data_IF_840903268123
#
_entry.id   IF_840903268123
#
_cell.length_a   1.000
_cell.length_b   1.000
_cell.length_c   1.000
_cell.angle_alpha   90.00
_cell.angle_beta   90.00
_cell.angle_gamma   90.00
#
_symmetry.space_group_name_H-M   'P 1'
#
loop_
_entity.id
_entity.type
_entity.pdbx_description
1 polymer ?
#
# COMPACT_ATOMS: atom_id res chain seq x y z
N UNK A 1 9.42 4.73 -3.23
CA UNK A 1 8.69 3.75 -2.50
C UNK A 1 6.98 4.53 -2.70
N UNK A 2 7.16 5.49 -2.01
CA UNK A 2 5.62 6.17 -1.92
C UNK A 2 5.04 6.80 -3.44
N UNK A 3 6.00 7.12 -4.05
CA UNK A 3 5.67 7.27 -5.38
C UNK A 3 5.53 6.19 -6.87
N UNK A 4 5.57 5.02 -6.04
CA UNK A 4 5.60 4.20 -6.78
C UNK A 4 3.65 3.89 -7.35
N UNK A 5 4.16 3.20 -8.63
CA UNK A 5 2.78 2.88 -9.24
C UNK A 5 2.12 1.44 -8.74
N UNK A 6 1.29 1.11 -7.79
CA UNK A 6 0.59 0.36 -7.82
C UNK A 6 0.14 0.09 -8.84
N UNK A 7 0.20 -1.43 -9.03
CA UNK A 7 -0.24 -2.19 -10.13
C UNK A 7 -1.64 -3.19 -9.54
N UNK A 8 -2.38 -3.64 -10.34
CA UNK A 8 -3.31 -4.04 -10.31
C UNK A 8 -2.83 -5.44 -9.23
N UNK A 9 -3.98 -5.73 -8.17
CA UNK A 9 -3.51 -6.92 -7.42
C UNK A 9 -2.70 -6.63 -6.11
N UNK A 10 -2.08 -5.51 -6.62
CA UNK A 10 -1.48 -4.85 -4.98
C UNK A 10 -2.31 -5.26 -4.10
N UNK A 11 -2.11 -5.87 -2.39
CA UNK A 11 -1.91 -6.15 -1.37
C UNK A 11 -0.84 -5.99 -0.28
N UNK A 12 -1.12 -6.15 0.86
CA UNK A 12 0.42 -5.86 2.01
C UNK A 12 0.10 -7.53 1.94
N UNK A 13 1.32 -8.02 2.19
CA UNK A 13 1.84 -9.15 2.27
C UNK A 13 1.67 -10.46 1.66
N UNK A 14 0.75 -11.28 1.98
CA UNK A 14 0.26 -12.88 0.80
C UNK A 14 -1.02 -12.43 0.78
N UNK A 15 -1.37 -13.39 -0.44
CA UNK A 15 -2.67 -13.01 -1.10
C UNK A 15 -3.98 -13.91 -0.15
N UNK A 16 -4.17 -12.56 0.54
CA UNK A 16 -5.32 -12.81 1.03
C UNK A 16 -6.39 -12.05 1.50
N UNK A 17 -7.48 -12.41 1.39
CA UNK A 17 -8.60 -11.14 1.66
C UNK A 17 -8.73 -9.82 2.40
N UNK A 18 -7.63 -10.19 3.34
CA UNK A 18 -7.45 -8.90 3.97
C UNK A 18 -5.98 -8.89 3.79
N UNK A 19 -5.58 -7.20 3.82
CA UNK A 19 -4.09 -6.75 3.89
C UNK A 19 -3.90 -7.18 5.35
N UNK A 20 -2.53 -7.88 5.09
CA UNK A 20 -1.13 -8.17 6.14
C UNK A 20 -0.84 -7.10 6.67
N UNK A 21 -1.18 -6.27 8.01
CA UNK A 21 -0.44 -5.19 9.06
C UNK A 21 0.50 -4.99 9.45
N UNK A 22 1.16 -6.19 9.59
CA UNK A 22 2.40 -6.93 9.96
C UNK A 22 3.46 -7.06 8.64
N UNK A 23 3.21 -6.94 7.37
CA UNK A 23 3.88 -6.77 6.45
C UNK A 23 3.69 -5.79 5.37
N UNK A 24 4.42 -4.67 5.44
CA UNK A 24 4.45 -3.62 5.08
C UNK A 24 4.40 -3.40 3.13
N UNK A 25 5.26 -4.12 2.87
CA UNK A 25 4.57 -4.52 1.49
C UNK A 25 4.49 -5.48 1.00
N UNK A 26 3.75 -5.55 -0.67
CA UNK A 26 3.46 -6.96 -1.55
C UNK A 26 4.62 -7.65 -1.78
N UNK A 27 4.29 -9.14 -1.00
CA UNK A 27 5.72 -10.12 -1.79
C UNK A 27 6.03 -9.93 -2.95
N UNK A 28 5.13 -9.94 -3.86
CA UNK A 28 4.96 -9.97 -5.19
C UNK A 28 5.72 -8.84 -6.02
N UNK A 29 4.97 -8.01 -5.41
CA UNK A 29 5.34 -6.64 -6.13
C UNK A 29 6.11 -5.63 -5.26
N UNK A 30 6.51 -5.47 -4.00
CA UNK A 30 7.21 -5.08 -2.81
C UNK A 30 6.20 -3.35 -2.88
N UNK A 31 6.97 -2.52 -2.64
CA UNK A 31 6.04 -1.45 -3.27
C UNK A 31 5.42 -0.98 -4.21
N UNK A 32 5.21 -1.98 -5.72
CA UNK A 32 5.23 -1.63 -6.68
C UNK A 32 5.64 -1.13 -7.59
N UNK A 33 5.49 -0.53 -9.20
CA UNK A 33 6.38 -0.06 -10.16
C UNK A 33 7.02 0.94 -9.95
N UNK A 34 8.14 1.46 -10.38
CA UNK A 34 8.77 2.66 -10.13
C UNK A 34 8.54 3.70 -11.24
N UNK A 35 8.16 5.11 -10.53
CA UNK A 35 7.54 6.08 -11.31
C UNK A 35 8.71 7.15 -10.90
N UNK A 36 9.66 7.44 -11.88
CA UNK A 36 10.37 8.35 -11.97
C UNK A 36 9.72 9.84 -11.99
N UNK A 37 8.63 10.07 -12.75
CA UNK A 37 8.25 11.48 -12.82
C UNK A 37 7.30 11.45 -11.63
N UNK A 38 6.82 11.08 -10.66
CA UNK A 38 5.93 10.83 -9.84
C UNK A 38 7.02 11.21 -8.71
N UNK A 39 8.16 10.27 -8.74
CA UNK A 39 8.90 10.33 -7.23
C UNK A 39 9.75 12.15 -7.56
N UNK A 40 9.50 12.40 -8.65
CA UNK A 40 10.30 14.19 -8.93
C UNK A 40 9.13 14.64 -8.44
N UNK A 41 7.90 14.92 -8.91
CA UNK A 41 6.73 15.15 -8.25
C UNK A 41 6.37 15.47 -6.55
N UNK A 42 6.88 14.58 -5.94
CA UNK A 42 7.14 14.06 -4.44
C UNK A 42 7.78 14.74 -4.03
N UNK A 43 9.40 15.03 -4.71
CA UNK A 43 10.44 15.39 -4.47
C UNK A 43 10.23 17.22 -4.27
N UNK A 44 9.91 17.40 -5.68
CA UNK A 44 9.18 19.14 -5.74
C UNK A 44 8.15 19.37 -5.04
N UNK A 45 7.67 18.74 -4.18
CA UNK A 45 6.41 19.04 -3.48
C UNK A 45 7.12 20.05 -1.96
N UNK A 46 8.19 19.44 -1.99
CA UNK A 46 9.48 19.68 -0.82
C UNK A 46 8.65 19.39 0.86
N UNK A 47 9.57 19.73 1.77
CA UNK A 47 9.35 18.43 3.22
C UNK A 47 7.65 20.16 3.78
N UNK A 48 7.42 19.13 4.76
CA UNK A 48 6.07 19.54 5.14
C UNK A 48 5.58 19.60 6.27
N UNK A 49 6.59 19.38 7.39
CA UNK A 49 6.66 19.00 8.84
C UNK A 49 5.46 18.68 9.08
N UNK A 50 4.97 18.35 10.34
CA UNK A 50 3.62 17.85 10.94
C UNK A 50 2.44 18.82 11.06
N UNK A 51 1.35 18.76 10.94
CA UNK A 51 0.32 19.43 11.41
C UNK A 51 -0.15 19.73 10.09
N UNK A 52 -0.76 20.57 9.76
CA UNK A 52 -1.64 21.03 8.64
C UNK A 52 -0.93 20.66 7.40
N UNK A 53 -0.78 20.10 6.70
CA UNK A 53 0.06 19.78 5.26
C UNK A 53 -0.63 19.89 3.81
N UNK A 54 -0.09 19.96 2.76
CA UNK A 54 -0.32 19.78 1.48
C UNK A 54 -0.89 18.02 0.83
N UNK A 55 -1.25 17.77 0.07
CA UNK A 55 -1.78 17.12 -0.22
C UNK A 55 -1.04 16.01 -1.09
N UNK A 56 0.05 16.25 -1.29
CA UNK A 56 1.51 15.62 -1.17
C UNK A 56 2.93 16.55 -0.73
N UNK A 57 3.58 15.99 0.04
CA UNK A 57 4.81 16.06 0.52
C UNK A 57 5.82 14.87 1.28
N UNK A 58 6.98 15.79 1.78
CA UNK A 58 7.73 14.85 2.60
C UNK A 58 8.46 15.31 3.67
N UNK A 59 8.78 14.67 4.74
CA UNK A 59 9.23 15.13 6.36
C UNK A 59 10.14 14.65 6.51
N UNK A 60 11.23 14.79 7.21
CA UNK A 60 12.12 14.46 7.83
C UNK A 60 11.93 15.13 9.48
N UNK A 61 12.17 14.58 10.21
CA UNK A 61 12.01 14.56 11.22
C UNK A 61 12.26 13.35 12.57
N UNK A 62 11.61 14.01 13.54
CA UNK A 62 11.93 12.88 14.47
C UNK A 62 10.71 12.73 15.71
N UNK A 63 11.01 11.87 16.26
CA UNK A 63 9.83 11.26 17.14
C UNK A 63 10.86 11.17 18.65
N UNK A 64 9.61 11.01 19.85
CA UNK A 64 10.03 10.61 20.84
C UNK A 64 10.19 9.36 21.29
N UNK A 65 10.97 8.68 22.30
CA UNK A 65 10.40 7.28 22.26
C UNK A 65 10.07 6.74 23.42
N UNK A 66 9.40 8.01 24.19
CA UNK A 66 8.57 7.29 25.39
C UNK A 66 7.18 7.20 24.70
N UNK A 67 6.61 7.00 23.69
CA UNK A 67 5.48 6.60 22.70
C UNK A 67 4.34 7.32 23.62
N UNK A 68 4.66 8.45 24.03
CA UNK A 68 3.59 9.59 24.69
C UNK A 68 2.94 10.66 23.55
N UNK A 69 3.82 10.80 22.96
CA UNK A 69 3.98 11.70 21.55
C UNK A 69 3.60 10.69 20.35
N UNK A 70 2.67 11.44 19.36
CA UNK A 70 2.69 11.05 17.75
C UNK A 70 2.51 12.49 16.92
N UNK A 71 3.10 12.33 15.72
CA UNK A 71 3.22 12.74 15.07
C UNK A 71 2.22 12.86 13.93
N UNK A 72 1.11 14.13 13.88
CA UNK A 72 0.04 13.99 13.04
C UNK A 72 0.08 14.99 11.57
N UNK A 73 0.29 14.19 10.71
CA UNK A 73 0.02 15.18 9.37
C UNK A 73 -1.25 15.30 8.91
N UNK A 74 -2.49 15.80 9.23
CA UNK A 74 -3.46 16.61 8.59
C UNK A 74 -3.54 16.85 7.16
N UNK A 75 -3.89 15.92 6.53
CA UNK A 75 -4.15 16.32 4.56
C UNK A 75 -6.25 16.65 4.28
N UNK A 76 -6.77 17.95 3.70
CA UNK A 76 -7.66 18.12 3.43
C UNK A 76 -7.63 16.48 1.87
N UNK A 77 -8.93 16.52 1.92
CA UNK A 77 -9.33 15.19 1.09
C UNK A 77 -9.90 16.76 -0.32
N UNK A 78 -9.78 16.68 -1.34
CA UNK A 78 -9.94 16.68 -2.34
C UNK A 78 -10.93 16.42 -3.36
N UNK A 79 -11.31 17.43 -4.07
CA UNK A 79 -12.56 16.46 -4.73
C UNK A 79 -11.55 15.78 -6.07
N UNK A 80 -11.96 14.28 -6.29
CA UNK A 80 -11.51 13.43 -6.93
C UNK A 80 -9.51 12.83 -6.83
N UNK A 81 -9.85 13.22 -5.02
CA UNK A 81 -8.86 12.14 -4.46
C UNK A 81 -9.40 10.71 -3.61
N UNK A 82 -9.12 9.99 -4.75
CA UNK A 82 -9.63 8.34 -4.22
C UNK A 82 -8.96 7.59 -3.08
N UNK A 83 -7.37 7.68 -3.42
CA UNK A 83 -6.73 6.92 -2.36
C UNK A 83 -5.62 7.87 -1.71
N UNK A 84 -4.62 7.47 -0.81
CA UNK A 84 -3.94 8.04 -0.13
C UNK A 84 -2.57 7.11 0.05
N UNK A 85 -1.37 7.28 0.18
CA UNK A 85 0.01 6.60 -0.02
C UNK A 85 0.43 6.92 0.66
N UNK A 86 0.72 6.59 2.11
CA UNK A 86 1.91 6.96 2.80
C UNK A 86 3.20 6.07 2.77
N UNK A 87 4.41 6.39 3.01
CA UNK A 87 5.56 5.66 3.47
C UNK A 87 6.28 6.29 4.21
N UNK A 88 6.24 5.45 5.22
CA UNK A 88 7.84 6.09 6.66
C UNK A 88 8.86 5.08 6.72
N UNK A 89 9.89 5.76 6.62
CA UNK A 89 11.36 5.26 6.99
C UNK A 89 11.98 5.33 8.41
N UNK A 90 12.95 4.64 8.90
CA UNK A 90 13.91 4.85 9.51
C UNK A 90 15.32 4.03 9.54
N UNK A 91 16.24 4.45 10.52
CA UNK A 91 17.08 3.83 10.09
C UNK A 91 17.09 2.52 11.24
N UNK A 92 17.92 1.50 11.03
CA UNK A 92 18.21 0.63 11.74
C UNK A 92 19.80 0.65 12.07
N UNK A 93 20.29 0.53 13.82
CA UNK A 93 21.06 0.87 14.36
C UNK A 93 22.57 -0.18 14.01
N UNK A 94 23.28 -0.05 14.40
CA UNK A 94 24.72 -1.10 14.04
C UNK A 94 25.68 0.01 14.78
N UNK A 95 26.40 -0.92 15.51
CA UNK A 95 27.90 -0.63 16.13
C UNK A 95 28.78 0.25 15.50
N UNK A 96 29.44 1.65 15.68
CA UNK A 96 30.10 2.30 14.92
C UNK A 96 31.11 1.50 14.49
N UNK A 97 31.86 0.49 14.63
CA UNK A 97 33.39 0.29 14.37
C UNK A 97 33.10 -1.50 13.33
N UNK A 98 33.60 -1.99 12.36
CA UNK A 98 33.12 -3.42 12.02
C UNK A 98 33.48 -4.49 12.81
N UNK A 99 33.01 -5.25 12.72
CA UNK A 99 31.75 -6.09 11.62
C UNK A 99 30.14 -5.05 11.21
N UNK A 100 30.48 -4.15 12.25
CA UNK A 100 28.99 -3.31 12.11
C UNK A 100 27.87 -4.26 12.95
N UNK A 101 27.87 -4.90 14.15
CA UNK A 101 27.00 -5.48 14.33
C UNK A 101 25.28 -5.08 14.56
N UNK A 102 24.52 -5.52 14.16
CA UNK A 102 23.18 -5.09 14.84
C UNK A 102 23.14 -4.99 16.09
N UNK A 103 22.61 -3.48 16.61
CA UNK A 103 21.92 -2.69 17.56
C UNK A 103 20.28 -2.71 17.74
N UNK A 104 19.67 -4.17 17.79
CA UNK A 104 18.57 -4.26 17.70
C UNK A 104 17.57 -4.16 18.67
N UNK A 105 18.24 -3.80 19.95
CA UNK A 105 17.77 -3.07 21.58
C UNK A 105 18.44 -1.66 21.37
N UNK A 106 18.51 -0.82 19.94
CA UNK A 106 18.26 0.42 20.42
C UNK A 106 17.28 0.78 18.91
N UNK A 107 16.73 -0.10 18.54
CA UNK A 107 15.59 0.09 17.12
C UNK A 107 14.51 0.63 17.80
N UNK A 108 13.90 1.30 17.07
CA UNK A 108 12.55 1.44 17.43
C UNK A 108 11.50 1.04 16.90
N UNK A 109 10.32 0.92 17.30
CA UNK A 109 9.56 0.40 16.36
C UNK A 109 8.28 1.16 16.02
N UNK A 110 8.50 1.51 14.85
CA UNK A 110 7.83 2.77 14.54
C UNK A 110 6.35 2.60 13.67
N UNK A 111 5.27 2.82 13.72
CA UNK A 111 4.08 2.55 13.17
C UNK A 111 2.97 3.62 12.24
N UNK A 112 2.58 3.37 11.12
CA UNK A 112 1.88 4.73 10.18
C UNK A 112 0.25 4.07 10.45
N UNK A 113 -0.55 4.82 10.61
CA UNK A 113 -1.70 5.02 10.82
C UNK A 113 -2.15 6.08 9.84
N UNK A 114 -3.10 5.66 9.07
CA UNK A 114 -4.24 6.90 8.31
C UNK A 114 -5.69 6.59 8.83
N UNK A 115 -6.00 7.93 8.97
CA UNK A 115 -7.42 7.92 10.12
C UNK A 115 -8.09 8.84 9.14
N UNK A 116 -9.02 8.86 8.89
CA UNK A 116 -10.51 9.63 8.56
C UNK A 116 -11.30 10.69 9.39
N UNK A 117 -10.75 11.73 8.98
CA UNK A 117 -11.44 12.62 10.27
C UNK A 117 -12.27 13.74 9.57
N UNK A 118 -13.36 14.14 10.95
CA UNK A 118 -14.03 15.53 10.21
C UNK A 118 -13.76 16.52 11.56
N UNK A 119 -13.08 17.72 10.62
CA UNK A 119 -12.71 18.72 12.36
C UNK A 119 -13.94 19.01 12.90
N UNK A 120 -14.94 18.97 12.24
CA UNK A 120 -16.22 19.31 12.93
C UNK A 120 -16.39 18.71 13.86
N UNK A 121 -16.25 17.40 13.96
CA UNK A 121 -16.52 16.19 14.44
C UNK A 121 -15.36 14.92 14.45
N UNK A 122 -14.57 15.59 15.61
CA UNK A 122 -13.48 14.65 16.01
C UNK A 122 -14.08 13.36 16.25
N UNK A 123 -14.75 13.26 17.23
CA UNK A 123 -14.93 11.81 17.92
C UNK A 123 -15.41 10.66 17.10
N UNK A 124 -15.38 11.10 15.47
CA UNK A 124 -16.12 10.50 14.50
C UNK A 124 -14.67 9.69 13.52
N UNK A 125 -13.58 10.27 14.24
CA UNK A 125 -12.44 9.76 13.04
C UNK A 125 -12.29 8.35 13.53
N UNK A 126 -12.55 7.68 11.91
CA UNK A 126 -12.23 6.27 11.78
C UNK A 126 -10.62 6.08 10.84
N UNK A 127 -10.35 4.77 11.64
CA UNK A 127 -9.07 3.97 11.40
C UNK A 127 -9.40 3.45 9.57
N UNK A 128 -8.62 3.99 8.58
CA UNK A 128 -8.79 3.33 7.61
C UNK A 128 -7.86 2.43 6.93
N UNK A 129 -6.53 2.70 7.44
CA UNK A 129 -5.63 1.55 7.32
C UNK A 129 -4.61 1.69 8.20
N UNK A 130 -3.49 0.44 8.50
CA UNK A 130 -2.41 1.04 9.43
C UNK A 130 -0.97 -0.02 8.84
N UNK A 131 0.01 0.25 8.86
CA UNK A 131 1.12 -0.92 9.21
C UNK A 131 2.48 -0.57 10.02
N UNK A 132 2.44 -1.37 10.76
CA UNK A 132 2.96 -1.98 11.93
C UNK A 132 3.89 -3.38 12.10
N UNK A 133 5.14 -3.39 11.28
CA UNK A 133 5.70 -4.30 11.23
C UNK A 133 6.87 -4.44 12.36
N UNK A 134 6.84 -5.60 13.12
CA UNK A 134 7.78 -5.67 14.50
C UNK A 134 9.13 -5.82 13.61
N UNK A 135 8.98 -6.03 12.78
CA UNK A 135 10.67 -6.63 12.02
C UNK A 135 11.16 -5.71 10.49
N UNK A 136 10.41 -4.74 9.91
CA UNK A 136 11.11 -3.78 9.00
C UNK A 136 10.95 -2.37 10.06
N UNK A 137 11.54 -1.73 9.16
CA UNK A 137 12.34 -0.29 9.10
C UNK A 137 11.64 1.02 8.18
N UNK A 138 10.28 0.07 7.82
CA UNK A 138 9.54 0.79 7.04
C UNK A 138 8.43 0.69 6.99
N UNK A 139 6.97 1.12 7.12
CA UNK A 139 5.90 1.30 7.25
C UNK A 139 5.67 1.42 5.84
N UNK A 140 3.92 0.95 4.94
CA UNK A 140 3.86 1.85 3.74
C UNK A 140 2.28 1.75 4.03
N UNK A 141 1.53 2.54 3.98
CA UNK A 141 -0.63 2.32 3.14
C UNK A 141 -0.84 2.89 2.38
N UNK A 142 -1.70 2.28 1.54
CA UNK A 142 -2.14 2.41 0.24
C UNK A 142 -3.61 2.03 0.68
N UNK A 143 -4.55 2.99 0.71
CA UNK A 143 -5.73 2.55 1.10
C UNK A 143 -6.65 3.48 0.17
N UNK A 144 -8.02 3.39 -0.02
CA UNK A 144 -9.04 4.37 -0.45
C UNK A 144 -9.71 5.66 0.24
N UNK A 145 -10.07 6.41 0.21
CA UNK A 145 -10.19 7.86 0.98
C UNK A 145 -11.62 7.79 1.30
N UNK A 146 -12.10 7.96 2.36
CA UNK A 146 -13.40 7.92 2.64
C UNK A 146 -14.27 9.08 2.30
N UNK A 147 -15.27 9.38 1.03
CA UNK A 147 -15.57 10.37 0.70
C UNK A 147 -16.86 11.12 1.89
N UNK A 148 -16.72 10.13 2.53
CA UNK A 148 -18.00 10.63 4.18
C UNK A 148 -17.01 11.90 4.64
N UNK A 149 -16.02 12.16 4.61
CA UNK A 149 -14.95 12.51 5.13
C UNK A 149 -14.08 13.42 4.40
N UNK A 150 -13.99 14.93 5.21
CA UNK A 150 -13.31 16.35 4.36
C UNK A 150 -11.78 16.10 4.71
N UNK A 151 -11.35 15.05 5.29
CA UNK A 151 -9.84 15.16 5.91
C UNK A 151 -9.64 14.23 6.21
N UNK A 152 -7.88 13.54 6.15
CA UNK A 152 -7.75 12.41 6.55
C UNK A 152 -6.42 13.05 7.69
N UNK A 153 -5.88 12.16 8.73
CA UNK A 153 -4.58 11.90 9.21
C UNK A 153 -3.60 10.82 9.01
N UNK A 154 -2.54 11.38 8.58
CA UNK A 154 -1.32 10.30 8.48
C UNK A 154 -0.92 10.56 9.83
N UNK A 155 -0.71 9.30 11.11
CA UNK A 155 -0.13 9.22 12.35
C UNK A 155 0.80 8.54 12.29
N UNK A 156 2.00 8.98 12.37
CA UNK A 156 3.23 8.31 13.40
C UNK A 156 4.11 8.37 14.74
N UNK A 157 3.68 7.10 14.80
CA UNK A 157 3.90 7.01 16.33
C UNK A 157 5.24 5.94 16.63
N UNK A 158 5.39 5.64 17.95
CA UNK A 158 6.21 4.28 18.60
C UNK A 158 5.23 3.45 19.17
N UNK A 159 5.35 1.95 18.18
CA UNK A 159 4.57 0.78 19.07
C UNK A 159 5.06 0.10 20.00
N UNK A 160 3.96 -0.13 20.66
CA UNK A 160 4.47 -1.08 22.20
C UNK A 160 3.98 -0.01 23.11
N UNK A 161 4.09 -1.31 24.47
CA UNK A 161 3.74 -0.63 25.81
C UNK A 161 4.89 0.50 26.04
N UNK A 162 4.15 1.79 26.30
CA UNK A 162 5.20 3.02 26.94
C UNK A 162 5.89 2.32 28.46
N UNK A 163 7.43 2.21 27.73
CA UNK A 163 8.32 1.66 29.07
C UNK A 163 9.01 2.70 29.14
N UNK A 164 8.97 3.62 30.61
CA UNK A 164 9.57 4.81 30.98
C UNK A 164 11.12 5.01 30.74
N UNK A 165 11.54 3.69 30.58
CA UNK A 165 12.95 3.38 30.13
C UNK A 165 13.60 3.10 28.92
N UNK A 166 12.76 3.34 28.03
CA UNK A 166 13.13 3.99 26.37
C UNK A 166 13.04 5.32 26.51
N UNK A 167 14.39 6.07 27.04
CA UNK A 167 14.20 7.19 26.52
C UNK A 167 15.56 8.04 25.68
N UNK A 168 14.65 8.62 24.40
CA UNK A 168 15.49 9.30 23.34
C UNK A 168 14.56 9.71 22.37
N UNK A 169 15.34 9.95 21.27
CA UNK A 169 14.68 9.73 19.55
C UNK A 169 14.62 9.36 18.83
N UNK A 170 13.90 9.33 17.60
CA UNK A 170 14.07 8.36 16.84
C UNK A 170 14.01 9.71 15.50
N UNK A 171 14.84 9.13 14.42
CA UNK A 171 14.96 10.15 12.71
C UNK A 171 13.98 9.68 11.89
N UNK A 172 12.98 9.95 11.41
CA UNK A 172 12.61 9.38 11.02
C UNK A 172 12.17 10.06 9.24
N UNK A 173 12.02 9.29 8.04
CA UNK A 173 11.15 10.26 7.07
C UNK A 173 9.93 9.48 6.34
N UNK A 174 9.33 10.34 6.06
CA UNK A 174 7.63 10.32 5.95
C UNK A 174 7.30 10.91 4.48
N UNK A 175 6.99 9.91 3.02
CA UNK A 175 6.72 10.46 2.33
C UNK A 175 4.61 10.28 1.88
N UNK A 176 3.85 11.49 1.52
CA UNK A 176 2.99 11.43 1.57
C UNK A 176 2.31 11.94 0.41
N UNK A 177 1.24 11.01 -0.50
CA UNK A 177 0.39 11.91 -1.09
C UNK A 177 -0.80 11.62 -1.37
N UNK A 178 -1.75 12.10 -1.68
CA UNK A 178 -3.26 11.89 -1.94
C UNK A 178 -3.13 11.56 -3.35
N UNK A 179 -4.25 10.55 -4.33
CA UNK A 179 -3.94 10.01 -5.71
C UNK A 179 -5.71 10.44 -6.49
N UNK A 180 -5.81 10.40 -7.02
CA UNK A 180 -7.20 10.60 -8.26
C UNK A 180 -7.17 8.78 -8.34
N UNK A 181 -8.28 8.49 -9.04
CA UNK A 181 -8.88 7.04 -9.53
C UNK A 181 -8.59 6.87 -10.59
N UNK A 182 -7.26 6.50 -10.75
CA UNK A 182 -6.71 6.20 -12.47
C UNK A 182 -6.74 4.67 -12.43
N UNK A 183 -7.38 4.23 -11.38
CA UNK A 183 -7.20 2.84 -10.86
C UNK A 183 -7.78 1.58 -12.21
N UNK A 184 -8.97 2.20 -12.17
CA UNK A 184 -10.01 1.48 -13.43
C UNK A 184 -9.74 1.49 -14.92
N UNK A 185 -8.64 2.58 -14.95
CA UNK A 185 -8.61 2.33 -16.42
C UNK A 185 -7.25 1.62 -16.84
N UNK A 186 -6.65 0.86 -15.71
CA UNK A 186 -5.30 0.19 -16.21
C UNK A 186 -5.51 -0.80 -16.85
N UNK A 187 -4.95 -1.22 -18.25
CA UNK A 187 -5.21 -2.34 -19.07
C UNK A 187 -4.21 -3.60 -17.92
N UNK A 188 -3.41 -3.43 -17.55
CA UNK A 188 -3.01 -4.66 -16.71
C UNK A 188 -3.78 -5.38 -15.59
N UNK A 189 -5.08 -4.88 -15.26
CA UNK A 189 -6.15 -5.32 -15.04
C UNK A 189 -6.53 -6.69 -15.48
N UNK A 190 -6.27 -6.43 -16.62
CA UNK A 190 -6.19 -8.10 -17.42
C UNK A 190 -5.59 -9.10 -17.92
N UNK A 191 -4.28 -8.49 -17.40
CA UNK A 191 -3.27 -9.56 -17.01
C UNK A 191 -3.27 -10.27 -15.99
N UNK A 192 -4.20 -11.48 -16.00
CA UNK A 192 -4.38 -12.21 -15.06
C UNK A 192 -3.43 -13.60 -14.14
N UNK A 193 -3.02 -13.99 -15.20
CA UNK A 193 -1.44 -14.74 -15.18
C UNK A 193 0.30 -13.73 -15.06
N UNK A 194 0.07 -12.74 -14.92
CA UNK A 194 1.15 -12.05 -14.90
C UNK A 194 2.16 -11.95 -15.75
N UNK A 195 2.05 -12.53 -17.11
CA UNK A 195 3.34 -12.42 -18.29
C UNK A 195 3.16 -11.45 -18.69
N UNK A 196 2.27 -10.66 -18.68
CA UNK A 196 3.26 -9.35 -19.32
C UNK A 196 2.23 -8.76 -20.61
N UNK A 197 0.99 -9.79 -20.82
CA UNK A 197 0.03 -10.08 -21.81
C UNK A 197 -1.29 -9.44 -21.21
N UNK A 198 -1.83 -9.25 -22.04
CA UNK A 198 -3.12 -9.23 -22.00
C UNK A 198 -3.86 -9.82 -23.13
N UNK A 199 -4.10 -11.33 -23.17
CA UNK A 199 -4.58 -11.79 -24.13
C UNK A 199 -5.91 -12.90 -23.92
N UNK A 200 -6.20 -13.95 -24.41
CA UNK A 200 -7.38 -15.10 -24.59
C UNK A 200 -7.18 -16.00 -23.47
N UNK A 201 -5.47 -15.78 -23.06
CA UNK A 201 -5.69 -16.81 -21.98
C UNK A 201 -6.21 -15.71 -21.26
N UNK A 202 -5.97 -15.12 -20.59
CA UNK A 202 -6.70 -13.60 -19.52
C UNK A 202 -8.24 -14.36 -19.42
N UNK A 203 -8.63 -13.82 -21.03
CA UNK A 203 -10.54 -14.32 -20.97
C UNK A 203 -10.62 -15.61 -20.42
N UNK A 204 -10.55 -16.29 -20.76
CA UNK A 204 -10.40 -17.83 -20.57
C UNK A 204 -10.20 -17.77 -18.77
N UNK A 205 -9.15 -17.41 -18.08
CA UNK A 205 -9.00 -17.32 -16.71
C UNK A 205 -10.44 -16.38 -15.85
N UNK A 206 -10.58 -15.68 -16.50
CA UNK A 206 -11.87 -14.72 -15.90
C UNK A 206 -13.38 -15.33 -16.48
N UNK A 207 -13.29 -15.73 -17.42
CA UNK A 207 -14.47 -16.64 -17.47
C UNK A 207 -14.41 -18.14 -17.07
N UNK A 208 -13.03 -19.06 -16.29
CA UNK A 208 -13.25 -19.76 -15.53
C UNK A 208 -13.81 -19.22 -13.68
N UNK A 209 -13.02 -18.45 -13.68
CA UNK A 209 -13.33 -17.32 -12.15
C UNK A 209 -14.73 -17.04 -11.79
N UNK A 210 -14.93 -16.47 -13.28
CA UNK A 210 -16.50 -16.89 -13.30
C UNK A 210 -17.74 -17.88 -12.77
N UNK A 211 -16.97 -18.96 -13.08
CA UNK A 211 -17.52 -20.48 -12.98
C UNK A 211 -16.94 -20.65 -11.72
N UNK A 212 -16.83 -20.17 -10.99
CA UNK A 212 -16.54 -20.55 -9.66
C UNK A 212 -15.01 -21.17 -9.53
N UNK A 213 -14.12 -20.90 -10.70
CA UNK A 213 -12.85 -21.23 -10.74
C UNK A 213 -12.10 -22.54 -10.32
N UNK A 214 -13.50 -23.63 -10.19
CA UNK A 214 -13.02 -24.87 -10.19
C UNK A 214 -11.47 -25.63 -10.86
N UNK A 215 -12.10 -25.48 -12.10
CA UNK A 215 -10.65 -26.14 -13.09
C UNK A 215 -9.70 -25.53 -13.06
N UNK A 216 -9.43 -24.17 -11.99
CA UNK A 216 -7.92 -23.66 -11.60
C UNK A 216 -7.73 -24.77 -10.79
N UNK A 217 -8.05 -25.22 -9.75
CA UNK A 217 -7.99 -26.17 -8.73
C UNK A 217 -7.52 -27.25 -9.33
N UNK A 218 -7.53 -27.74 -11.06
CA UNK A 218 -7.49 -29.37 -11.11
C UNK A 218 -5.41 -29.43 -11.81
N UNK A 219 -4.77 -30.15 -10.81
CA UNK A 219 -3.41 -30.34 -11.13
C UNK A 219 -2.66 -30.19 -12.40
N UNK A 220 -1.95 -29.44 -12.83
CA UNK A 220 -0.67 -29.47 -13.95
C UNK A 220 -2.21 -28.34 -15.03
N UNK A 221 -3.67 -27.96 -14.92
CA UNK A 221 -4.45 -27.06 -15.59
C UNK A 221 -4.16 -25.88 -15.43
N UNK A 222 -3.54 -25.43 -14.44
CA UNK A 222 -3.40 -24.17 -13.95
C UNK A 222 -2.06 -23.99 -14.71
N UNK A 223 -0.82 -24.68 -14.32
CA UNK A 223 0.25 -24.80 -15.29
C UNK A 223 0.32 -24.04 -16.54
N UNK A 224 -0.87 -24.40 -17.40
CA UNK A 224 -1.01 -24.58 -18.92
C UNK A 224 -1.71 -23.09 -18.88
N UNK A 225 -1.60 -22.15 -17.86
CA UNK A 225 -2.21 -20.77 -18.18
C UNK A 225 -1.13 -19.38 -17.08
N UNK A 226 -0.45 -20.50 -17.30
CA UNK A 226 0.80 -19.75 -16.81
C UNK A 226 0.55 -19.10 -14.91
N UNK A 227 -0.43 -19.83 -14.48
CA UNK A 227 -0.95 -19.31 -12.98
C UNK A 227 -0.54 -20.58 -11.99
N UNK A 228 0.55 -19.53 -10.91
CA UNK A 228 0.54 -20.05 -9.79
C UNK A 228 -0.11 -20.22 -8.72
N UNK A 229 0.17 -20.95 -7.45
CA UNK A 229 -1.24 -20.95 -6.64
C UNK A 229 -1.28 -19.86 -5.96
N UNK A 230 -0.22 -19.49 -5.46
CA UNK A 230 -0.74 -17.75 -5.12
C UNK A 230 -1.28 -17.15 -6.07
N UNK A 231 -1.31 -16.89 -7.08
CA UNK A 231 -1.96 -16.32 -8.17
C UNK A 231 -3.31 -16.63 -7.96
N UNK A 232 -3.79 -18.06 -8.22
CA UNK A 232 -5.31 -18.21 -8.02
C UNK A 232 -5.99 -18.12 -6.63
N UNK A 233 -5.21 -18.12 -5.98
CA UNK A 233 -5.41 -17.82 -4.62
C UNK A 233 -6.18 -16.40 -4.06
N UNK A 234 -5.08 -15.33 -4.84
CA UNK A 234 -5.26 -14.00 -4.99
C UNK A 234 -6.39 -13.92 -6.11
N UNK A 235 -6.48 -13.98 -6.59
CA UNK A 235 -7.92 -13.80 -7.73
C UNK A 235 -9.26 -14.35 -7.12
N UNK A 236 -9.23 -15.25 -7.07
CA UNK A 236 -10.41 -16.59 -6.51
C UNK A 236 -10.53 -15.01 -5.24
N UNK A 237 -10.22 -14.81 -4.22
CA UNK A 237 -10.07 -14.02 -2.89
C UNK A 237 -10.65 -12.76 -3.39
N UNK A 238 -10.77 -12.27 -4.11
CA UNK A 238 -11.27 -10.67 -4.24
C UNK A 238 -11.33 -10.17 -5.80
N UNK A 239 -11.84 -11.75 -6.14
CA UNK A 239 -12.88 -11.71 -7.80
C UNK A 239 -14.32 -10.68 -8.01
N UNK A 240 -14.91 -10.87 -6.46
CA UNK A 240 -15.83 -9.78 -6.47
C UNK A 240 -15.44 -8.65 -6.51
N UNK A 241 -14.42 -7.73 -5.80
CA UNK A 241 -14.44 -6.50 -5.95
C UNK A 241 -13.27 -6.31 -7.37
N UNK A 242 -12.52 -7.25 -8.19
CA UNK A 242 -12.06 -7.07 -9.19
C UNK A 242 -12.31 -7.18 -10.54
N UNK A 243 -13.57 -8.08 -10.79
CA UNK A 243 -14.19 -8.38 -11.98
C UNK A 243 -14.75 -7.31 -13.00
N UNK A 244 -15.25 -6.12 -12.29
CA UNK A 244 -15.44 -4.87 -12.68
C UNK A 244 -14.44 -4.50 -13.28
N UNK A 245 -13.14 -4.26 -12.56
CA UNK A 245 -12.01 -3.77 -13.45
C UNK A 245 -11.54 -4.39 -14.65
N UNK A 246 -11.11 -5.79 -14.22
CA UNK A 246 -11.10 -6.67 -15.30
C UNK A 246 -11.95 -7.01 -16.72
N UNK A 247 -13.26 -6.63 -16.58
CA UNK A 247 -13.94 -6.99 -16.96
C UNK A 247 -13.78 -6.02 -18.00
N UNK A 248 -13.85 -4.76 -17.79
CA UNK A 248 -13.46 -3.30 -17.91
C UNK A 248 -12.00 -3.58 -19.18
N UNK A 249 -11.07 -3.95 -18.25
CA UNK A 249 -9.67 -4.09 -18.83
C UNK A 249 -9.58 -5.20 -20.43
N UNK A 250 -10.62 -6.37 -20.49
CA UNK A 250 -10.21 -7.15 -21.09
C UNK A 250 -11.22 -6.92 -22.20
N UNK A 251 -12.49 -5.71 -22.28
CA UNK A 251 -13.58 -5.59 -22.89
C UNK A 251 -12.63 -5.56 -24.58
N UNK A 252 -12.02 -4.34 -24.76
CA UNK A 252 -10.95 -4.77 -26.34
C UNK A 252 -10.55 -5.80 -26.88
N UNK A 253 -10.32 -6.77 -26.27
CA UNK A 253 -9.58 -8.29 -26.58
C UNK A 253 -10.98 -9.05 -27.43
N UNK A 254 -12.11 -8.66 -26.31
CA UNK A 254 -13.26 -9.58 -27.04
C UNK A 254 -14.02 -9.01 -28.13
N UNK A 255 -13.92 -7.52 -28.66
CA UNK A 255 -14.18 -7.24 -29.63
C UNK A 255 -12.83 -7.29 -31.20
N UNK A 256 -11.79 -8.02 -30.91
CA UNK A 256 -11.40 -8.75 -31.93
C UNK A 256 -12.06 -9.58 -32.59
N UNK A 257 -12.12 -9.23 -34.19
CA UNK A 257 -12.70 -10.50 -34.87
C UNK A 257 -11.87 -11.69 -34.91
N UNK A 258 -12.22 -12.98 -34.49
CA UNK A 258 -11.47 -14.56 -34.45
C UNK A 258 -11.26 -14.46 -35.78
N UNK A 259 -9.93 -15.04 -36.36
CA UNK A 259 -8.94 -14.96 -37.82
C UNK A 259 -9.80 -16.50 -38.11
#
# INVERSE_FOLDING_TARGET
>A
MNSARKLPFWHKGGPTVDDDHEVPLDYLQGAGMVDAPAALEQFRAGPGGFGSVRSVGWDLNVIEKDGLLENVYAVAVEPGDAAVEATLVWNRHYESQFPFEPRSADDTNLRLEVWAVDPDRPENARLLDYSDSPLDNVEHVHCRVDPAYPGIEIVVRCNGPVTPTETGTETYALAWRTTGEKWSADPWWGDLNADGLVDRTDHLIARLLDLDGALLGVEGFAELLNLSQARIDLLRSHWAQWRPLVTAALEPIAAQPTP
#
